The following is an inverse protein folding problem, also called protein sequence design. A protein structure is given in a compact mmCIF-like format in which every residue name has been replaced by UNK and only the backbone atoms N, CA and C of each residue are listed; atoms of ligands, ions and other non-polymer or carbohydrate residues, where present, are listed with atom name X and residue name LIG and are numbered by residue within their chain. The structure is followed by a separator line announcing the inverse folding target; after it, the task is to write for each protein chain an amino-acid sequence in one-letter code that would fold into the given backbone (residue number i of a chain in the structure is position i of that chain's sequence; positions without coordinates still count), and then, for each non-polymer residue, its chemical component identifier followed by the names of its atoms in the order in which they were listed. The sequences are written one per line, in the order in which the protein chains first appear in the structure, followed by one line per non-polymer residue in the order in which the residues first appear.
data_IF_589464481845
#
_entry.id   IF_589464481845
#
_cell.length_a   1.000
_cell.length_b   1.000
_cell.length_c   1.000
_cell.angle_alpha   90.00
_cell.angle_beta   90.00
_cell.angle_gamma   90.00
#
_symmetry.space_group_name_H-M   'P 1'
#
loop_
_entity.id
_entity.type
_entity.pdbx_description
1 polymer ?
#
# COMPACT_ATOMS: atom_id res chain seq x y z
N UNK A 1 3.82 31.05 -10.31
CA UNK A 1 2.75 31.69 -9.47
C UNK A 1 3.43 31.03 -7.84
N UNK A 2 3.10 32.06 -6.86
CA UNK A 2 3.20 31.13 -5.69
C UNK A 2 1.98 31.30 -5.00
N UNK A 3 1.98 30.84 -4.39
CA UNK A 3 0.48 30.23 -3.27
C UNK A 3 1.32 30.33 -1.96
N UNK A 4 0.54 31.79 -0.97
CA UNK A 4 0.27 31.58 0.45
C UNK A 4 -0.66 31.46 1.33
N UNK A 5 -0.44 30.58 2.12
CA UNK A 5 -1.67 30.88 3.88
C UNK A 5 -0.75 31.66 4.38
N UNK A 6 -2.35 32.15 4.82
CA UNK A 6 -2.17 33.38 6.41
C UNK A 6 -2.16 32.43 7.65
N UNK A 7 -1.33 32.34 8.32
CA UNK A 7 -1.46 31.71 9.75
C UNK A 7 -1.96 32.50 10.87
N UNK A 8 -2.52 31.98 12.14
CA UNK A 8 -2.83 32.70 12.61
C UNK A 8 -2.18 34.04 13.77
N UNK A 9 -1.00 33.68 13.77
CA UNK A 9 0.46 34.72 14.03
C UNK A 9 0.31 35.83 12.84
N UNK A 10 -0.44 36.00 11.96
CA UNK A 10 -0.31 36.54 10.67
C UNK A 10 0.83 36.41 9.92
N UNK A 11 1.91 35.30 9.98
CA UNK A 11 3.03 35.09 9.63
C UNK A 11 2.37 34.11 7.70
N UNK A 12 3.27 34.68 6.73
CA UNK A 12 2.93 33.85 5.26
C UNK A 12 3.49 32.68 5.25
N UNK A 13 2.47 31.42 4.84
CA UNK A 13 4.19 30.43 5.03
C UNK A 13 3.64 29.93 3.31
N UNK A 14 4.80 29.56 2.73
CA UNK A 14 4.55 29.70 1.14
C UNK A 14 4.09 27.48 1.10
N UNK A 15 2.58 27.42 0.64
CA UNK A 15 2.13 26.24 0.49
C UNK A 15 2.44 25.50 -1.06
N UNK A 16 2.88 26.55 -2.13
CA UNK A 16 3.01 25.76 -3.36
C UNK A 16 3.14 26.84 -4.23
N UNK A 17 4.52 26.38 -5.22
CA UNK A 17 5.06 27.25 -6.55
C UNK A 17 4.54 26.39 -7.85
N UNK A 18 4.28 27.41 -8.81
CA UNK A 18 3.61 26.68 -10.49
C UNK A 18 5.69 26.09 -10.84
N UNK A 19 5.43 25.67 -11.95
CA UNK A 19 6.57 25.90 -13.04
C UNK A 19 6.63 26.96 -13.51
N UNK A 20 8.19 27.27 -14.23
CA UNK A 20 8.11 28.47 -15.21
C UNK A 20 7.48 28.23 -16.41
N UNK A 21 6.93 28.76 -16.89
CA UNK A 21 6.25 28.89 -18.31
C UNK A 21 7.08 30.15 -19.06
N UNK A 22 7.61 29.89 -19.98
CA UNK A 22 8.71 31.00 -20.94
C UNK A 22 8.25 31.96 -22.08
N UNK A 23 8.62 33.16 -22.41
CA UNK A 23 8.22 33.33 -23.44
C UNK A 23 6.06 33.66 -23.57
N UNK A 24 5.19 33.52 -22.49
CA UNK A 24 4.32 33.59 -22.69
C UNK A 24 3.82 34.14 -22.09
N UNK A 25 2.78 35.87 -22.34
CA UNK A 25 2.01 36.68 -21.77
C UNK A 25 0.69 35.94 -21.43
N UNK A 26 0.36 34.87 -21.62
CA UNK A 26 -1.19 34.51 -21.03
C UNK A 26 -0.96 32.81 -20.86
N UNK A 27 -0.01 32.68 -19.92
CA UNK A 27 0.19 31.63 -19.24
C UNK A 27 -0.60 30.33 -18.83
N UNK A 28 -0.86 29.29 -18.84
CA UNK A 28 -1.39 27.90 -18.18
C UNK A 28 -0.37 27.37 -17.62
N UNK A 29 -0.79 26.89 -15.80
CA UNK A 29 0.08 26.52 -15.35
C UNK A 29 -0.62 24.98 -15.30
N UNK A 30 0.28 23.88 -15.35
CA UNK A 30 0.46 22.22 -15.05
C UNK A 30 -0.89 22.11 -14.02
N UNK A 31 -1.37 21.06 -13.70
CA UNK A 31 -2.72 20.87 -12.99
C UNK A 31 -1.46 20.37 -11.42
N UNK A 32 -2.38 21.18 -10.34
CA UNK A 32 -1.36 20.40 -9.27
C UNK A 32 -2.57 20.02 -8.10
N UNK A 33 -2.12 18.93 -6.71
CA UNK A 33 -3.07 18.72 -6.01
C UNK A 33 -2.07 19.27 -5.03
N UNK A 34 -2.81 18.95 -3.98
CA UNK A 34 -2.57 19.75 -2.25
C UNK A 34 -3.73 19.43 -1.75
N UNK A 35 -3.54 18.88 -0.18
CA UNK A 35 -4.17 18.38 0.73
C UNK A 35 -5.15 20.04 1.59
N UNK A 36 -6.64 19.44 1.62
CA UNK A 36 -6.97 21.23 2.33
C UNK A 36 -6.61 21.70 3.53
N UNK A 37 -5.64 20.62 4.30
CA UNK A 37 -4.80 21.08 5.56
C UNK A 37 -3.45 21.53 5.01
N UNK A 38 -2.49 21.37 4.16
CA UNK A 38 -1.58 22.15 3.54
C UNK A 38 -1.96 23.69 2.99
N UNK A 39 -2.55 23.29 2.44
CA UNK A 39 -3.55 24.82 1.70
C UNK A 39 -4.69 25.57 2.57
N UNK A 40 -4.87 25.08 3.07
CA UNK A 40 -5.59 26.48 4.15
C UNK A 40 -6.30 25.83 5.53
N UNK A 41 -5.11 24.75 6.29
CA UNK A 41 -5.23 24.33 7.42
C UNK A 41 -6.60 23.89 7.56
N UNK A 42 -7.45 23.19 6.27
CA UNK A 42 -9.14 22.68 6.85
C UNK A 42 -10.03 23.85 6.71
N UNK A 43 -9.92 25.05 6.95
CA UNK A 43 -10.31 26.08 7.18
C UNK A 43 -11.13 26.86 5.32
N UNK A 44 -11.95 26.70 4.40
CA UNK A 44 -12.50 27.16 3.50
C UNK A 44 -12.23 28.39 3.41
N UNK A 45 -12.63 29.33 4.28
CA UNK A 45 -12.73 30.68 4.72
C UNK A 45 -11.32 31.21 4.89
N UNK A 46 -10.19 30.47 5.01
CA UNK A 46 -9.21 31.05 5.52
C UNK A 46 -8.21 31.84 4.05
N UNK A 47 -7.86 33.20 4.01
CA UNK A 47 -7.71 33.86 2.82
C UNK A 47 -6.19 33.19 2.39
N UNK A 48 -6.37 33.13 1.38
CA UNK A 48 -4.64 32.61 0.29
C UNK A 48 -4.48 33.51 0.07
N UNK A 49 -3.00 33.84 -0.41
CA UNK A 49 -2.65 34.82 -0.83
C UNK A 49 -1.79 34.43 -2.52
N UNK A 50 -1.76 34.80 -3.42
CA UNK A 50 -1.13 34.39 -4.45
C UNK A 50 -0.25 35.32 -5.14
N UNK A 51 0.95 35.06 -5.42
CA UNK A 51 1.99 36.20 -5.93
C UNK A 51 2.47 35.66 -7.31
N UNK A 52 2.30 36.21 -8.14
CA UNK A 52 2.78 36.11 -9.77
C UNK A 52 4.44 36.80 -9.80
N UNK A 53 5.26 35.88 -10.63
CA UNK A 53 6.18 37.21 -10.70
C UNK A 53 6.72 36.13 -12.47
N UNK A 54 7.39 37.41 -13.37
CA UNK A 54 8.20 37.15 -14.17
C UNK A 54 9.66 36.48 -14.28
N UNK A 55 10.15 35.38 -14.13
CA UNK A 55 11.56 34.96 -13.97
C UNK A 55 12.37 35.17 -14.72
N UNK A 56 12.88 35.96 -14.17
CA UNK A 56 14.83 36.03 -14.43
C UNK A 56 15.66 34.84 -14.13
N UNK A 57 16.26 34.70 -15.06
CA UNK A 57 17.30 33.72 -14.58
C UNK A 57 18.70 34.04 -14.33
N UNK A 58 18.90 35.67 -13.52
CA UNK A 58 19.52 36.11 -12.60
C UNK A 58 19.36 35.34 -11.19
N UNK A 59 18.00 35.47 -10.87
CA UNK A 59 17.26 35.12 -9.26
C UNK A 59 16.43 36.03 -9.01
N UNK A 60 16.87 37.15 -9.81
CA UNK A 60 15.78 38.45 -9.71
C UNK A 60 14.62 38.77 -9.83
N UNK A 61 13.68 37.57 -9.62
CA UNK A 61 12.19 38.15 -10.45
C UNK A 61 11.78 39.03 -10.29
N UNK A 62 10.57 39.61 -11.33
CA UNK A 62 10.10 40.94 -10.96
C UNK A 62 9.16 40.25 -10.84
N UNK A 63 8.65 41.59 -9.28
CA UNK A 63 6.92 41.22 -9.25
C UNK A 63 6.06 41.62 -10.30
N UNK A 64 4.96 40.58 -10.96
CA UNK A 64 4.02 41.05 -12.05
C UNK A 64 2.94 41.57 -11.20
N UNK A 65 2.24 41.14 -10.01
CA UNK A 65 1.20 41.41 -9.07
C UNK A 65 0.46 40.28 -7.81
N UNK A 66 -0.42 40.15 -7.28
CA UNK A 66 -0.79 39.87 -6.62
C UNK A 66 -2.50 39.83 -6.66
N UNK A 67 -3.00 38.83 -5.72
CA UNK A 67 -4.54 38.89 -5.46
C UNK A 67 -4.84 37.78 -4.18
N UNK A 68 -5.91 37.62 -3.67
CA UNK A 68 -6.51 37.03 -2.36
C UNK A 68 -7.68 36.30 -2.78
N UNK A 69 -7.42 35.03 -2.38
CA UNK A 69 -9.07 34.38 -2.49
C UNK A 69 -9.19 33.61 -1.29
N UNK A 70 -10.26 32.98 -1.28
CA UNK A 70 -10.26 32.10 0.00
C UNK A 70 -10.50 30.46 -1.12
N UNK A 71 -10.69 28.92 -0.18
CA UNK A 71 -11.09 27.84 -0.79
C UNK A 71 -12.45 28.02 -1.27
N UNK A 72 -13.50 28.48 -0.53
CA UNK A 72 -14.64 28.71 -0.74
C UNK A 72 -14.76 29.63 -2.04
N UNK A 73 -14.27 30.34 -2.66
CA UNK A 73 -14.38 31.51 -3.24
C UNK A 73 -14.09 30.68 -5.05
N UNK A 74 -13.30 29.67 -4.73
CA UNK A 74 -12.12 29.08 -5.89
C UNK A 74 -13.26 27.79 -6.18
N UNK A 75 -14.03 26.73 -4.97
CA UNK A 75 -15.25 26.36 -5.73
C UNK A 75 -16.08 26.80 -5.94
N UNK A 76 -16.66 27.94 -5.74
CA UNK A 76 -17.91 28.67 -6.24
C UNK A 76 -17.97 29.10 -7.48
N UNK A 77 -16.58 29.37 -7.62
CA UNK A 77 -16.16 29.96 -8.65
C UNK A 77 -16.02 29.01 -9.88
N UNK A 78 -16.01 28.01 -9.67
CA UNK A 78 -16.14 26.49 -10.64
C UNK A 78 -16.95 25.31 -10.38
N UNK A 79 -18.13 26.09 -9.70
CA UNK A 79 -18.93 25.03 -9.38
C UNK A 79 -20.17 24.33 -10.72
N UNK A 80 -20.13 25.48 -11.78
CA UNK A 80 -21.24 24.51 -12.64
C UNK A 80 -19.99 24.65 -14.32
N UNK A 81 -20.17 23.05 -14.89
CA UNK A 81 -19.67 23.38 -16.13
C UNK A 81 -19.19 24.59 -16.60
N UNK A 82 -18.44 25.44 -17.16
CA UNK A 82 -18.22 26.54 -18.50
C UNK A 82 -17.93 28.20 -17.58
N UNK A 83 -18.39 27.68 -15.87
CA UNK A 83 -17.96 28.74 -15.14
C UNK A 83 -16.23 29.01 -14.79
N UNK A 84 -15.93 29.93 -14.86
CA UNK A 84 -14.86 30.18 -14.54
C UNK A 84 -14.36 31.60 -13.56
N UNK A 85 -14.07 31.33 -12.58
CA UNK A 85 -13.60 32.38 -11.37
C UNK A 85 -12.13 33.34 -12.07
N UNK A 86 -12.53 34.46 -12.17
CA UNK A 86 -11.54 35.74 -12.43
C UNK A 86 -10.77 36.52 -11.30
N UNK A 87 -10.04 36.69 -11.22
CA UNK A 87 -9.29 38.04 -10.05
C UNK A 87 -8.29 38.58 -10.80
N UNK A 88 -8.20 39.98 -10.68
CA UNK A 88 -7.31 40.88 -11.22
C UNK A 88 -6.00 40.71 -10.91
N UNK A 89 -5.29 40.80 -11.48
CA UNK A 89 -3.55 40.56 -10.65
C UNK A 89 -3.51 42.03 -10.05
N UNK A 90 -3.03 42.51 -9.29
CA UNK A 90 -2.92 43.76 -8.88
C UNK A 90 -1.15 43.62 -8.70
N UNK A 91 -0.55 44.65 -9.02
CA UNK A 91 0.80 44.71 -8.15
C UNK A 91 0.61 46.52 -7.02
N UNK A 92 0.98 46.58 -6.32
CA UNK A 92 0.51 47.41 -5.26
C UNK A 92 1.23 48.74 -5.67
N UNK A 93 2.40 48.24 -6.10
CA UNK A 93 3.26 49.71 -5.80
C UNK A 93 3.03 50.38 -7.50
N UNK A 94 2.04 49.84 -8.56
CA UNK A 94 1.43 50.19 -10.15
C UNK A 94 -0.21 51.03 -9.45
N UNK A 95 -0.59 50.20 -8.29
CA UNK A 95 -1.74 50.84 -8.11
C UNK A 95 -1.74 52.24 -7.33
N UNK A 96 -0.57 52.75 -6.54
CA UNK A 96 -0.11 53.91 -5.69
C UNK A 96 0.42 54.67 -6.85
N UNK A 97 0.94 54.28 -7.57
CA UNK A 97 2.08 55.16 -8.46
C UNK A 97 1.43 55.45 -9.66
N UNK A 98 0.22 54.75 -10.08
CA UNK A 98 -0.08 54.91 -12.22
C UNK A 98 -1.60 55.37 -11.98
N UNK A 99 -1.78 57.03 -12.25
CA UNK A 99 -3.45 57.36 -12.00
C UNK A 99 -4.06 56.40 -12.87
N UNK A 100 -4.10 55.25 -14.23
CA UNK A 100 -4.94 54.94 -14.70
C UNK A 100 -4.47 53.78 -14.60
N UNK A 101 -4.29 52.89 -13.90
CA UNK A 101 -3.71 51.32 -13.26
C UNK A 101 -5.09 50.97 -12.80
N UNK A 102 -5.31 49.78 -13.86
CA UNK A 102 -6.18 48.71 -13.27
C UNK A 102 -6.21 47.52 -13.17
N UNK A 103 -5.19 46.69 -13.81
CA UNK A 103 -4.61 45.42 -13.25
C UNK A 103 -3.35 45.10 -14.09
N UNK A 104 -2.65 43.92 -13.39
CA UNK A 104 -1.39 44.17 -14.55
C UNK A 104 -1.40 42.74 -15.13
N UNK A 105 -3.05 41.98 -15.60
CA UNK A 105 -3.28 41.03 -16.00
C UNK A 105 -4.66 40.25 -15.42
N UNK A 106 -5.15 39.46 -15.41
CA UNK A 106 -5.90 38.50 -14.59
C UNK A 106 -5.80 37.39 -14.66
N UNK A 107 -5.94 36.89 -13.72
CA UNK A 107 -5.81 35.23 -12.98
C UNK A 107 -7.32 34.61 -13.68
N UNK A 108 -7.30 33.19 -14.46
CA UNK A 108 -8.05 32.53 -14.58
C UNK A 108 -8.34 31.44 -13.75
N UNK A 109 -9.13 30.91 -12.91
CA UNK A 109 -8.96 29.62 -12.52
C UNK A 109 -9.66 28.42 -13.00
N UNK A 110 -9.37 27.93 -14.37
CA UNK A 110 -9.93 26.81 -15.19
C UNK A 110 -11.36 25.47 -14.80
N UNK A 111 -10.33 24.96 -13.54
CA UNK A 111 -10.71 24.12 -12.86
C UNK A 111 -9.94 23.70 -11.30
N UNK A 112 -11.63 23.56 -10.43
CA UNK A 112 -11.07 23.21 -9.03
C UNK A 112 -11.72 22.51 -8.39
N UNK A 113 -11.14 21.02 -8.05
CA UNK A 113 -12.11 19.87 -8.02
C UNK A 113 -11.74 19.65 -6.15
N UNK A 114 -12.44 18.86 -5.50
CA UNK A 114 -12.23 18.24 -4.27
C UNK A 114 -12.51 16.66 -4.59
N UNK A 115 -11.87 16.33 -4.14
CA UNK A 115 -11.61 14.53 -4.27
C UNK A 115 -11.42 14.09 -2.48
N UNK A 116 -12.86 13.29 -2.37
CA UNK A 116 -12.49 12.82 -1.19
C UNK A 116 -11.01 11.22 -0.89
N UNK A 117 -10.22 11.58 -0.29
CA UNK A 117 -9.02 10.62 -0.44
C UNK A 117 -9.88 9.91 1.19
N UNK A 118 -9.97 8.47 1.06
CA UNK A 118 -9.90 7.28 2.02
C UNK A 118 -8.96 7.00 2.21
N UNK A 119 -8.73 6.81 3.67
CA UNK A 119 -7.44 6.28 4.74
C UNK A 119 -8.22 4.75 4.81
N UNK A 120 -7.22 3.79 4.89
CA UNK A 120 -6.99 2.74 5.41
C UNK A 120 -7.99 2.41 5.84
N UNK A 121 -8.20 2.78 7.17
CA UNK A 121 -9.44 2.69 8.07
C UNK A 121 -10.69 3.14 7.54
N UNK A 122 -10.83 3.70 6.91
CA UNK A 122 -12.41 4.41 6.51
C UNK A 122 -12.38 3.01 5.67
N UNK A 123 -11.63 2.42 5.04
CA UNK A 123 -12.15 0.84 4.30
C UNK A 123 -12.76 -0.28 5.23
N UNK A 124 -11.75 -0.52 6.31
CA UNK A 124 -12.28 -1.42 7.57
C UNK A 124 -13.45 -1.60 8.29
N UNK A 125 -13.53 0.29 8.89
CA UNK A 125 -14.96 0.76 8.97
C UNK A 125 -15.92 0.08 7.86
N UNK A 126 -16.08 0.54 7.14
CA UNK A 126 -16.80 0.11 6.09
C UNK A 126 -16.88 -0.90 5.31
N UNK A 127 -15.86 -2.31 6.16
CA UNK A 127 -16.28 -3.51 6.46
C UNK A 127 -15.93 -4.76 5.29
N UNK A 128 -14.39 -3.82 4.63
CA UNK A 128 -13.32 -4.18 4.01
C UNK A 128 -12.53 -5.64 4.61
N UNK A 129 -12.86 -6.65 4.48
CA UNK A 129 -12.06 -7.64 5.34
C UNK A 129 -10.57 -8.00 4.76
N UNK A 130 -9.75 -7.69 5.27
CA UNK A 130 -8.67 -8.29 5.62
C UNK A 130 -8.36 -9.81 5.62
N UNK A 131 -7.66 -10.58 4.29
CA UNK A 131 -7.80 -12.04 4.57
C UNK A 131 -6.39 -12.20 4.36
N UNK A 132 -6.00 -13.24 5.27
CA UNK A 132 -4.13 -13.43 5.20
C UNK A 132 -4.51 -15.11 4.83
N UNK A 133 -3.75 -15.46 3.64
CA UNK A 133 -3.38 -16.96 3.10
C UNK A 133 -1.34 -16.80 3.45
N UNK A 134 -1.31 -18.00 4.24
CA UNK A 134 -0.02 -18.40 4.97
C UNK A 134 0.81 -19.37 3.62
N UNK A 135 1.48 -19.17 3.09
CA UNK A 135 2.57 -20.13 2.40
C UNK A 135 3.98 -20.20 2.63
N UNK A 136 3.97 -21.65 2.43
CA UNK A 136 5.24 -22.17 3.51
C UNK A 136 6.44 -22.93 2.52
N UNK A 137 7.57 -22.37 2.03
CA UNK A 137 8.57 -23.18 1.75
C UNK A 137 8.79 -24.49 2.36
N UNK A 138 8.87 -25.34 1.72
CA UNK A 138 9.35 -27.17 1.88
C UNK A 138 10.56 -27.73 0.85
N UNK A 139 11.12 -26.27 0.78
CA UNK A 139 12.15 -27.07 -0.85
C UNK A 139 13.30 -27.55 0.17
N UNK A 140 14.12 -28.64 -0.90
CA UNK A 140 15.31 -29.33 -0.12
C UNK A 140 16.49 -28.48 -0.02
N UNK A 141 16.34 -26.85 -0.22
CA UNK A 141 17.93 -26.18 0.45
C UNK A 141 17.46 -25.74 1.49
N UNK A 142 16.14 -26.50 2.50
CA UNK A 142 16.42 -25.91 4.20
C UNK A 142 17.35 -27.32 4.87
N UNK A 143 17.15 -28.09 3.74
CA UNK A 143 18.05 -29.59 4.53
C UNK A 143 17.22 -30.46 5.42
N UNK A 144 17.38 -31.31 5.60
CA UNK A 144 16.68 -32.92 5.95
C UNK A 144 16.41 -32.85 7.49
N UNK A 145 14.72 -32.44 7.59
CA UNK A 145 14.19 -32.01 8.59
C UNK A 145 14.58 -32.81 10.06
N UNK A 146 15.60 -33.71 9.68
CA UNK A 146 15.83 -34.53 11.02
C UNK A 146 17.43 -34.19 11.49
N UNK A 147 18.15 -33.39 10.70
CA UNK A 147 19.26 -32.72 10.97
C UNK A 147 19.13 -31.28 12.01
N UNK A 148 19.82 -31.54 12.98
CA UNK A 148 19.46 -30.12 13.94
C UNK A 148 20.24 -29.09 12.97
N UNK A 149 20.72 -29.29 12.04
CA UNK A 149 20.88 -27.63 11.48
C UNK A 149 20.17 -27.24 10.07
N UNK A 150 18.88 -28.16 9.92
CA UNK A 150 17.92 -27.95 9.17
C UNK A 150 17.26 -26.44 9.55
N UNK A 151 16.65 -25.67 8.35
CA UNK A 151 15.86 -24.82 9.10
C UNK A 151 14.50 -25.16 9.77
N UNK A 152 14.03 -26.22 9.13
CA UNK A 152 12.78 -27.13 9.80
C UNK A 152 12.87 -28.05 10.88
N UNK A 153 13.80 -27.84 11.36
CA UNK A 153 14.40 -28.96 12.29
C UNK A 153 13.06 -29.37 13.50
N UNK A 154 12.24 -30.05 13.93
CA UNK A 154 11.67 -30.07 15.46
C UNK A 154 12.35 -30.49 16.45
N UNK A 155 12.48 -29.22 16.94
CA UNK A 155 13.29 -29.50 18.44
C UNK A 155 12.28 -29.46 19.28
N UNK A 156 12.14 -30.08 19.92
CA UNK A 156 11.31 -29.91 21.64
C UNK A 156 12.06 -28.71 22.59
N UNK A 157 13.15 -28.80 22.22
CA UNK A 157 13.72 -27.63 23.27
C UNK A 157 13.74 -26.07 22.46
N UNK A 158 13.78 -25.94 21.24
CA UNK A 158 13.84 -25.02 20.73
C UNK A 158 12.67 -24.87 19.00
N UNK A 159 11.73 -23.64 18.62
CA UNK A 159 11.33 -23.68 18.14
C UNK A 159 12.06 -23.26 16.53
N UNK A 160 11.96 -24.19 15.19
CA UNK A 160 13.02 -23.62 14.28
C UNK A 160 12.45 -22.50 13.89
N UNK A 161 13.09 -21.90 12.73
CA UNK A 161 12.86 -20.68 12.20
C UNK A 161 11.86 -20.12 11.21
N UNK A 162 11.03 -21.25 11.10
CA UNK A 162 9.88 -21.25 10.89
C UNK A 162 8.71 -20.74 11.58
N UNK A 163 8.77 -21.54 12.73
CA UNK A 163 7.56 -21.30 13.70
C UNK A 163 8.18 -20.57 14.30
N UNK A 164 9.52 -19.94 14.74
CA UNK A 164 9.39 -18.84 14.72
C UNK A 164 8.82 -17.46 14.47
N UNK A 165 9.21 -17.37 12.64
CA UNK A 165 8.29 -16.63 11.72
C UNK A 165 7.11 -16.58 12.15
N UNK A 166 6.25 -17.81 11.87
CA UNK A 166 4.81 -18.04 12.01
C UNK A 166 4.46 -17.30 13.72
N UNK A 167 4.70 -17.41 14.07
CA UNK A 167 4.48 -17.03 15.70
C UNK A 167 4.84 -15.60 15.81
N UNK A 168 5.79 -14.95 15.17
CA UNK A 168 6.00 -13.56 15.51
C UNK A 168 4.76 -12.72 14.32
N UNK A 169 5.43 -12.87 12.63
CA UNK A 169 4.89 -12.80 12.17
C UNK A 169 3.03 -12.46 11.90
N UNK A 170 2.87 -13.80 11.91
CA UNK A 170 1.63 -14.33 12.00
C UNK A 170 0.56 -14.07 13.50
N UNK A 171 1.24 -13.88 14.04
CA UNK A 171 0.70 -13.28 15.29
C UNK A 171 0.50 -11.99 15.13
N UNK A 172 1.42 -10.87 14.57
CA UNK A 172 0.97 -9.75 14.35
C UNK A 172 -0.58 -9.82 13.02
N UNK A 173 -0.40 -10.29 11.97
CA UNK A 173 -1.04 -10.77 11.15
C UNK A 173 -3.09 -11.12 11.71
N UNK A 174 -2.64 -11.90 12.65
CA UNK A 174 -3.52 -12.37 13.10
C UNK A 174 -4.99 -10.51 13.77
N UNK A 175 -4.18 -9.98 14.22
CA UNK A 175 -5.25 -9.06 14.95
C UNK A 175 -5.35 -8.38 13.60
N UNK A 176 -5.26 -8.71 12.24
CA UNK A 176 -5.61 -8.03 11.23
C UNK A 176 -6.70 -8.69 10.49
N UNK A 177 -6.68 -9.60 10.53
CA UNK A 177 -7.51 -10.67 9.88
C UNK A 177 -8.89 -10.76 10.53
N UNK A 178 -9.51 -10.45 9.59
CA UNK A 178 -11.08 -10.84 10.09
C UNK A 178 -11.90 -11.20 10.43
N UNK A 179 -11.50 -13.23 9.87
CA UNK A 179 -11.84 -14.46 10.40
C UNK A 179 -11.18 -15.22 11.29
N UNK A 180 -9.77 -14.75 11.61
CA UNK A 180 -8.74 -15.52 12.15
C UNK A 180 -8.78 -17.04 11.70
N UNK A 181 -8.98 -17.05 10.26
CA UNK A 181 -9.26 -18.49 9.25
C UNK A 181 -8.26 -18.42 8.45
N UNK A 182 -6.86 -18.90 8.47
CA UNK A 182 -5.74 -18.78 7.74
C UNK A 182 -5.84 -20.07 6.18
N UNK A 183 -5.94 -19.62 5.10
CA UNK A 183 -5.92 -21.03 3.89
C UNK A 183 -4.30 -21.29 4.76
N UNK A 184 -3.61 -22.34 4.24
CA UNK A 184 -2.49 -22.36 5.14
C UNK A 184 -1.74 -23.68 3.83
N UNK A 185 -0.83 -23.22 3.11
CA UNK A 185 -0.23 -23.87 1.30
C UNK A 185 1.32 -24.36 1.96
N UNK A 186 1.50 -25.38 1.48
CA UNK A 186 2.66 -25.35 1.38
C UNK A 186 3.58 -25.43 0.06
N UNK A 187 5.30 -25.42 -0.33
CA UNK A 187 5.45 -25.09 -1.83
C UNK A 187 6.62 -25.95 -1.96
N UNK A 188 6.93 -26.57 -2.93
CA UNK A 188 8.17 -27.58 -3.05
C UNK A 188 8.86 -28.55 -2.32
N UNK A 189 7.39 -29.16 -1.89
CA UNK A 189 7.77 -30.93 -1.65
C UNK A 189 6.77 -31.86 -2.51
N UNK A 190 7.50 -33.45 -2.44
CA UNK A 190 6.85 -34.36 -2.77
C UNK A 190 5.51 -34.57 -1.76
N UNK A 191 4.34 -34.65 -2.35
CA UNK A 191 3.29 -35.24 -1.26
C UNK A 191 2.85 -36.72 -0.86
N UNK A 192 2.46 -37.35 -0.39
CA UNK A 192 1.38 -38.20 -0.51
C UNK A 192 0.27 -38.20 -0.93
N UNK A 193 -0.15 -39.59 -1.38
CA UNK A 193 0.19 -40.80 -1.31
C UNK A 193 1.00 -41.09 -2.82
N UNK A 194 1.07 -40.11 -3.53
CA UNK A 194 1.92 -40.55 -5.02
C UNK A 194 3.59 -40.01 -4.67
N UNK A 195 3.39 -39.07 -4.00
CA UNK A 195 4.79 -38.43 -3.33
C UNK A 195 5.68 -37.28 -5.13
N UNK A 196 4.52 -37.00 -5.51
CA UNK A 196 4.49 -36.12 -6.50
C UNK A 196 4.78 -34.64 -5.99
N UNK A 197 5.55 -34.11 -6.73
CA UNK A 197 6.26 -32.42 -6.82
C UNK A 197 4.90 -31.54 -6.40
N UNK A 198 4.23 -30.79 -5.65
CA UNK A 198 3.56 -29.61 -5.34
C UNK A 198 4.21 -27.97 -5.22
N UNK A 199 3.39 -27.04 -5.54
CA UNK A 199 4.38 -26.07 -5.22
C UNK A 199 2.90 -24.99 -4.76
N UNK A 200 2.03 -25.88 -4.26
CA UNK A 200 0.18 -25.40 -3.83
C UNK A 200 -0.11 -25.92 -3.17
N UNK A 201 0.71 -27.27 -2.07
CA UNK A 201 -0.53 -28.14 -1.54
C UNK A 201 -1.23 -27.53 -0.01
N UNK A 202 -2.78 -27.96 0.38
CA UNK A 202 -3.01 -27.54 1.68
C UNK A 202 -1.83 -28.55 2.77
N UNK A 203 -1.49 -27.59 3.73
CA UNK A 203 -0.57 -28.55 4.48
C UNK A 203 -1.58 -29.10 5.65
N UNK A 204 -2.90 -28.94 5.75
CA UNK A 204 -3.71 -29.77 6.74
C UNK A 204 -4.09 -30.93 5.76
N UNK A 205 -3.77 -31.14 4.64
CA UNK A 205 -3.75 -32.26 3.75
C UNK A 205 -5.63 -32.39 3.42
N UNK A 206 -6.02 -31.14 3.39
CA UNK A 206 -7.77 -31.18 3.13
C UNK A 206 -7.76 -30.03 1.65
N UNK A 207 -7.72 -30.61 0.84
CA UNK A 207 -7.58 -29.23 -0.39
C UNK A 207 -9.08 -28.61 -0.54
N UNK A 208 -9.96 -29.07 0.31
CA UNK A 208 -11.16 -28.32 0.08
C UNK A 208 -11.62 -27.07 1.07
N UNK A 209 -10.52 -27.57 1.78
CA UNK A 209 -10.83 -26.27 2.87
C UNK A 209 -9.52 -26.57 3.67
N UNK A 210 -8.80 -25.36 3.08
CA UNK A 210 -7.19 -25.28 3.59
C UNK A 210 -7.01 -24.39 4.59
N UNK A 211 -8.24 -23.89 5.41
CA UNK A 211 -8.40 -23.07 6.79
C UNK A 211 -7.80 -23.43 7.31
N UNK A 212 -7.39 -22.99 8.17
CA UNK A 212 -6.34 -23.25 9.73
C UNK A 212 -7.28 -22.27 10.42
N UNK A 213 -7.54 -22.67 12.00
CA UNK A 213 -8.32 -21.33 12.86
C UNK A 213 -6.88 -20.81 13.85
N UNK A 214 -6.53 -19.92 13.58
CA UNK A 214 -5.35 -19.02 13.90
C UNK A 214 -4.37 -19.52 13.80
N UNK A 215 -3.22 -18.68 13.81
CA UNK A 215 -1.77 -19.26 13.57
C UNK A 215 -1.26 -20.57 14.82
N UNK A 216 -2.16 -20.47 15.64
CA UNK A 216 -1.85 -21.85 16.78
C UNK A 216 -2.26 -23.39 15.71
N UNK A 217 -3.51 -22.71 14.67
CA UNK A 217 -4.07 -23.74 13.47
C UNK A 217 -2.58 -24.29 12.52
N UNK A 218 -2.20 -22.98 12.12
CA UNK A 218 -1.39 -23.07 11.24
C UNK A 218 0.05 -23.86 11.54
N UNK A 219 0.18 -23.17 12.69
CA UNK A 219 1.64 -24.32 13.36
C UNK A 219 1.28 -25.84 13.87
N UNK A 220 0.24 -26.57 14.12
CA UNK A 220 -0.04 -27.29 14.58
C UNK A 220 -0.33 -28.37 13.42
N UNK A 221 -0.76 -27.46 12.11
CA UNK A 221 -1.08 -28.20 10.70
C UNK A 221 0.29 -28.39 10.03
N UNK A 222 1.31 -27.51 10.29
CA UNK A 222 2.80 -27.49 9.90
C UNK A 222 3.48 -28.56 10.88
N UNK A 223 3.30 -28.79 11.91
CA UNK A 223 4.23 -30.02 12.93
C UNK A 223 3.72 -31.65 12.17
N UNK A 224 2.27 -31.25 11.94
CA UNK A 224 1.91 -33.18 11.26
C UNK A 224 2.44 -32.97 9.94
N UNK A 225 2.56 -31.70 9.03
CA UNK A 225 2.93 -31.80 7.63
C UNK A 225 4.44 -32.30 7.58
N UNK A 226 5.06 -31.75 7.62
CA UNK A 226 6.27 -31.63 7.84
C UNK A 226 6.60 -33.07 8.12
N UNK A 227 6.73 -33.95 8.66
CA UNK A 227 7.27 -35.80 8.98
C UNK A 227 6.15 -36.43 7.43
N UNK A 228 5.44 -36.13 6.47
CA UNK A 228 4.61 -36.77 6.41
C UNK A 228 5.30 -36.57 4.32
N UNK A 229 5.66 -35.28 4.34
CA UNK A 229 6.48 -35.02 3.21
C UNK A 229 8.32 -35.00 2.76
N UNK A 230 7.94 -35.17 1.84
CA UNK A 230 9.86 -35.01 1.13
C UNK A 230 9.70 -33.82 0.68
N UNK A 231 10.62 -33.02 1.80
CA UNK A 231 11.34 -31.61 0.90
C UNK A 231 11.98 -31.95 -0.62
N UNK A 232 11.53 -31.24 -1.41
CA UNK A 232 12.05 -31.53 -2.76
C UNK A 232 12.28 -29.86 -3.10
N UNK A 233 12.68 -29.65 -5.10
CA UNK A 233 12.73 -28.72 -5.70
C UNK A 233 11.56 -28.71 -6.95
N UNK A 234 11.75 -27.49 -8.01
CA UNK A 234 12.26 -26.61 -7.61
C UNK A 234 11.54 -25.83 -6.55
N UNK A 235 12.07 -24.07 -5.61
CA UNK A 235 11.33 -23.34 -5.54
C UNK A 235 10.45 -22.35 -6.24
N UNK A 236 9.93 -22.68 -6.62
CA UNK A 236 8.51 -22.10 -7.16
C UNK A 236 7.71 -21.19 -6.61
N UNK A 237 7.56 -20.12 -6.45
CA UNK A 237 6.26 -19.43 -6.16
C UNK A 237 5.26 -18.66 -6.66
N UNK A 238 5.54 -18.78 -8.14
CA UNK A 238 4.52 -18.11 -9.43
C UNK A 238 3.08 -19.28 -8.63
N UNK A 239 2.90 -20.32 -8.60
CA UNK A 239 2.01 -21.38 -8.73
C UNK A 239 1.14 -20.58 -7.23
N UNK A 240 1.85 -20.33 -6.11
CA UNK A 240 0.72 -20.09 -5.14
C UNK A 240 0.47 -18.93 -5.27
N UNK A 241 1.05 -17.31 -5.91
CA UNK A 241 0.68 -16.82 -6.34
C UNK A 241 -0.66 -16.75 -6.95
N UNK A 242 -0.70 -17.48 -7.83
CA UNK A 242 -1.96 -17.69 -8.66
C UNK A 242 -2.75 -18.13 -8.45
N UNK A 243 -2.96 -19.00 -6.80
CA UNK A 243 -3.87 -19.79 -6.27
C UNK A 243 -4.53 -18.42 -5.66
N UNK A 244 -3.72 -17.91 -4.91
CA UNK A 244 -4.62 -16.58 -4.42
C UNK A 244 -4.91 -15.49 -5.19
N UNK A 245 -4.35 -15.46 -6.49
CA UNK A 245 -4.91 -14.42 -7.21
C UNK A 245 -6.32 -14.49 -7.91
N UNK A 246 -6.59 -16.11 -8.17
CA UNK A 246 -8.37 -16.61 -8.08
C UNK A 246 -9.03 -16.09 -7.33
N UNK A 247 -9.29 -16.08 -5.58
CA UNK A 247 -10.55 -15.40 -5.24
C UNK A 247 -10.28 -13.43 -5.13
N UNK A 248 -9.09 -13.30 -5.43
CA UNK A 248 -8.77 -11.83 -5.74
C UNK A 248 -9.46 -11.43 -6.88
N UNK A 249 -9.64 -12.56 -7.85
CA UNK A 249 -10.20 -11.84 -9.08
C UNK A 249 -11.65 -11.93 -9.28
N UNK A 250 -12.52 -12.99 -8.13
CA UNK A 250 -13.47 -12.67 -7.75
C UNK A 250 -14.21 -12.26 -7.27
N UNK A 251 -13.23 -11.68 -6.05
CA UNK A 251 -13.47 -10.03 -5.59
C UNK A 251 -13.55 -8.88 -6.68
N UNK A 252 -12.50 -8.34 -7.31
CA UNK A 252 -12.47 -7.75 -7.78
C UNK A 252 -13.88 -7.58 -8.83
N UNK A 253 -14.06 -8.60 -9.32
CA UNK A 253 -15.36 -8.77 -9.93
C UNK A 253 -17.24 -8.23 -9.79
N UNK A 254 -16.86 -7.85 -8.00
CA UNK A 254 -18.27 -7.83 -7.29
C UNK A 254 -17.81 -5.99 -6.80
N UNK A 255 -17.23 -5.12 -7.64
CA UNK A 255 -17.25 -4.25 -7.84
C UNK A 255 -17.25 -3.18 -6.54
N UNK A 256 -17.12 -4.14 -5.09
CA UNK A 256 -17.31 -3.54 -3.98
C UNK A 256 -15.69 -3.36 -3.17
N UNK A 257 -15.54 -3.32 -2.46
CA UNK A 257 -14.57 -3.12 -1.41
C UNK A 257 -14.39 -4.23 -0.04
N UNK A 258 -14.92 -5.38 -0.39
CA UNK A 258 -15.66 -6.36 0.83
C UNK A 258 -14.69 -7.18 1.23
N UNK A 259 -13.35 -7.73 0.01
CA UNK A 259 -11.99 -8.43 0.91
C UNK A 259 -11.20 -7.59 0.34
N UNK A 260 -10.03 -7.99 0.51
CA UNK A 260 -8.47 -7.98 0.57
C UNK A 260 -7.58 -8.48 0.80
N UNK A 261 -6.92 -9.30 0.38
CA UNK A 261 -6.05 -11.04 0.26
C UNK A 261 -4.71 -10.51 0.46
N UNK A 262 -4.06 -11.02 1.55
CA UNK A 262 -2.41 -10.78 2.05
C UNK A 262 -2.02 -12.37 1.88
N UNK A 263 -0.79 -12.27 1.18
CA UNK A 263 -0.37 -13.59 0.80
C UNK A 263 0.83 -13.33 1.64
N UNK A 264 1.45 -14.47 2.83
CA UNK A 264 2.42 -14.39 3.72
C UNK A 264 3.23 -15.52 3.01
N UNK A 265 4.32 -15.24 2.23
CA UNK A 265 5.27 -16.45 1.87
C UNK A 265 6.61 -16.49 2.86
N UNK A 266 6.63 -17.82 3.26
CA UNK A 266 7.95 -17.84 4.31
C UNK A 266 8.96 -18.66 3.54
N UNK A 267 10.40 -18.25 3.28
CA UNK A 267 10.96 -18.80 1.98
C UNK A 267 12.42 -19.03 2.56
N UNK A 268 13.41 -19.22 2.50
CA UNK A 268 14.64 -19.20 2.93
C UNK A 268 15.76 -18.72 1.51
N UNK A 269 14.57 -18.40 0.46
CA UNK A 269 15.64 -16.80 -0.01
C UNK A 269 15.95 -17.32 -1.43
N UNK A 270 15.71 -18.67 -2.06
CA UNK A 270 16.43 -18.90 -3.38
C UNK A 270 15.39 -19.48 -3.87
N UNK A 271 14.37 -18.40 -5.11
CA UNK A 271 13.47 -18.15 -5.46
C UNK A 271 13.99 -19.15 -7.25
N UNK A 272 13.28 -20.22 -7.54
CA UNK A 272 13.75 -20.96 -8.91
C UNK A 272 12.93 -20.19 -10.06
N UNK A 273 11.65 -19.81 -9.74
CA UNK A 273 11.02 -19.22 -10.95
C UNK A 273 11.14 -18.03 -11.27
N UNK A 274 11.87 -17.13 -11.11
CA UNK A 274 12.09 -15.46 -10.99
C UNK A 274 11.20 -14.96 -12.33
N UNK A 275 11.14 -15.57 -13.54
CA UNK A 275 10.45 -14.64 -14.86
C UNK A 275 8.85 -14.82 -14.46
N UNK A 276 9.16 -16.28 -14.32
CA UNK A 276 7.26 -17.05 -14.11
C UNK A 276 6.42 -16.01 -12.66
N UNK A 277 7.62 -15.91 -11.28
CA UNK A 277 7.09 -15.38 -10.12
C UNK A 277 6.89 -14.13 -10.81
N UNK A 278 7.85 -13.03 -11.43
CA UNK A 278 7.55 -11.68 -11.48
C UNK A 278 6.12 -11.07 -12.59
N UNK A 279 6.13 -12.43 -13.50
CA UNK A 279 4.26 -12.20 -14.19
C UNK A 279 3.40 -12.60 -13.39
N UNK A 280 3.65 -13.19 -12.34
CA UNK A 280 2.33 -13.61 -11.33
C UNK A 280 2.03 -12.30 -10.72
N UNK A 281 3.32 -11.95 -10.42
CA UNK A 281 3.21 -10.06 -9.42
C UNK A 281 2.69 -9.33 -10.25
N UNK A 282 3.35 -8.82 -11.60
CA UNK A 282 2.39 -8.03 -12.38
C UNK A 282 0.97 -8.53 -13.05
N UNK A 283 0.55 -9.59 -12.40
CA UNK A 283 -0.79 -9.87 -13.06
C UNK A 283 -1.47 -9.35 -11.67
N UNK A 284 -1.47 -10.03 -10.39
CA UNK A 284 -1.57 -9.46 -9.37
C UNK A 284 -1.80 -8.23 -8.49
N UNK A 285 -0.82 -6.98 -9.22
CA UNK A 285 -0.69 -5.68 -9.11
C UNK A 285 -2.32 -5.24 -9.51
N UNK A 286 -3.05 -6.04 -10.08
CA UNK A 286 -3.82 -5.42 -11.04
C UNK A 286 -5.34 -5.73 -9.57
N UNK A 287 -5.25 -6.80 -8.84
CA UNK A 287 -5.82 -7.93 -8.12
C UNK A 287 -5.91 -7.02 -6.68
N UNK A 288 -7.67 -7.19 -5.70
CA UNK A 288 -7.56 -6.66 -4.69
C UNK A 288 -6.61 -7.54 -3.34
N UNK A 289 -5.36 -7.43 -3.59
CA UNK A 289 -3.85 -8.33 -2.88
C UNK A 289 -2.79 -7.54 -3.06
N UNK A 290 -2.13 -7.80 -2.13
CA UNK A 290 -0.21 -7.85 -1.48
C UNK A 290 -0.04 -9.10 -0.80
N UNK A 291 1.83 -8.99 -1.31
CA UNK A 291 2.28 -10.46 -0.97
C UNK A 291 3.31 -9.96 -0.08
N UNK A 292 3.43 -10.71 0.97
CA UNK A 292 4.41 -10.03 2.16
C UNK A 292 5.45 -11.40 1.82
N UNK A 293 6.48 -11.48 1.85
CA UNK A 293 7.96 -12.24 1.82
C UNK A 293 8.76 -12.22 2.54
N UNK A 294 8.73 -13.00 3.63
CA UNK A 294 9.08 -13.30 4.88
C UNK A 294 11.02 -14.61 4.50
N UNK A 295 12.02 -13.85 4.89
CA UNK A 295 13.27 -14.44 4.38
C UNK A 295 13.28 -14.78 5.65
N UNK A 296 13.51 -16.23 6.03
CA UNK A 296 14.08 -17.17 6.75
C UNK A 296 15.45 -17.52 6.63
N UNK A 297 16.70 -17.68 7.84
CA UNK A 297 17.45 -17.83 7.36
C UNK A 297 18.74 -17.11 7.51
N UNK A 298 19.69 -17.69 6.40
CA UNK A 298 20.54 -16.90 6.41
C UNK A 298 21.28 -16.92 4.61
N UNK A 299 20.89 -16.91 3.84
CA UNK A 299 20.53 -16.63 2.49
C UNK A 299 21.00 -15.59 2.01
N UNK A 300 21.44 -15.43 0.75
CA UNK A 300 21.11 -14.31 0.04
C UNK A 300 19.81 -13.99 -0.23
N UNK A 301 19.60 -12.57 -0.18
CA UNK A 301 18.10 -12.26 -0.29
C UNK A 301 18.04 -11.02 -1.47
N UNK A 302 18.97 -11.04 -2.52
CA UNK A 302 19.54 -9.81 -3.19
C UNK A 302 18.21 -10.56 -4.06
N UNK A 303 18.09 -11.64 -4.71
CA UNK A 303 16.66 -11.75 -5.52
C UNK A 303 15.20 -11.48 -5.01
N UNK A 304 14.95 -11.87 -3.69
CA UNK A 304 13.99 -11.15 -2.82
C UNK A 304 13.50 -9.39 -2.80
N UNK A 305 14.95 -8.79 -2.34
CA UNK A 305 14.88 -7.26 -2.74
C UNK A 305 14.31 -6.82 -3.95
N UNK A 306 14.96 -7.29 -5.78
CA UNK A 306 14.62 -6.96 -5.92
C UNK A 306 13.13 -7.52 -6.53
N UNK A 307 12.43 -8.18 -6.03
CA UNK A 307 10.23 -8.36 -6.23
C UNK A 307 10.20 -6.86 -5.38
N UNK A 308 10.48 -6.17 -4.35
CA UNK A 308 10.05 -5.27 -3.25
C UNK A 308 9.66 -4.07 -3.81
N UNK A 309 10.12 -3.87 -5.18
CA UNK A 309 9.33 -2.83 -5.54
C UNK A 309 9.97 -1.40 -5.57
N UNK A 310 10.66 -1.12 -4.49
CA UNK A 310 11.58 -0.14 -3.97
C UNK A 310 12.46 0.50 -4.93
N UNK A 311 13.26 0.03 -5.32
CA UNK A 311 14.03 0.57 -6.60
C UNK A 311 13.58 0.56 -7.94
N UNK A 312 12.31 0.72 -8.22
CA UNK A 312 11.35 1.28 -9.27
C UNK A 312 10.28 -0.40 -9.53
N UNK A 313 9.47 0.03 -10.77
CA UNK A 313 8.17 -0.59 -10.98
C UNK A 313 9.32 -2.00 -10.98
N UNK A 314 8.55 -2.99 -10.62
CA UNK A 314 8.94 -4.67 -10.92
C UNK A 314 8.09 -4.83 -12.39
N UNK A 315 9.28 -5.26 -13.68
CA UNK A 315 8.54 -5.64 -14.68
C UNK A 315 8.79 -7.25 -14.58
N UNK A 316 8.11 -7.85 -15.69
CA UNK A 316 7.85 -9.10 -16.35
C UNK A 316 8.55 -8.83 -17.16
N UNK A 317 9.53 -10.33 -17.58
CA UNK A 317 10.60 -10.64 -18.80
C UNK A 317 9.74 -10.15 -20.18
N UNK A 318 8.54 -9.70 -20.10
CA UNK A 318 8.05 -9.39 -21.66
C UNK A 318 8.09 -7.95 -21.44
N UNK A 319 8.43 -7.03 -20.35
CA UNK A 319 8.39 -5.23 -20.22
C UNK A 319 7.54 -4.84 -19.82
N UNK A 320 6.42 -5.66 -19.51
CA UNK A 320 5.20 -4.86 -18.68
C UNK A 320 5.70 -4.65 -17.28
N UNK A 321 5.41 -2.97 -17.27
CA UNK A 321 5.53 -2.78 -15.06
C UNK A 321 3.99 -3.77 -14.84
N UNK A 322 4.18 -3.63 -13.59
CA UNK A 322 3.33 -3.77 -12.59
C UNK A 322 2.29 -2.55 -12.11
N UNK A 323 0.81 -2.56 -12.13
CA UNK A 323 0.25 -1.89 -11.91
C UNK A 323 0.35 -0.63 -10.68
N UNK A 324 1.01 -1.29 -9.86
CA UNK A 324 1.25 -0.86 -8.12
C UNK A 324 2.18 -1.44 -7.83
N UNK A 325 2.84 -1.24 -6.72
CA UNK A 325 3.61 -2.20 -5.83
C UNK A 325 2.76 -2.67 -4.79
N UNK A 326 2.94 -4.11 -4.77
CA UNK A 326 2.73 -4.88 -3.72
C UNK A 326 3.72 -5.94 -3.00
N UNK A 327 4.24 -6.24 -3.58
CA UNK A 327 5.54 -6.65 -2.45
C UNK A 327 6.18 -6.03 -1.31
N UNK A 328 5.88 -7.05 -0.23
CA UNK A 328 6.89 -6.46 0.81
C UNK A 328 7.99 -7.58 1.19
N UNK A 329 9.17 -7.10 0.92
CA UNK A 329 10.08 -7.95 1.43
C UNK A 329 10.77 -7.70 3.08
N UNK A 330 10.84 -8.48 3.77
CA UNK A 330 11.31 -8.69 5.78
C UNK A 330 12.16 -9.81 5.55
N UNK A 331 13.56 -9.20 6.17
CA UNK A 331 14.58 -10.50 6.62
C UNK A 331 14.38 -10.55 7.54
N UNK A 332 13.36 -12.25 8.34
CA UNK A 332 13.28 -12.23 9.48
C UNK A 332 15.02 -12.06 10.38
N UNK A 333 16.07 -12.58 9.60
CA UNK A 333 17.01 -12.56 10.72
C UNK A 333 17.03 -10.96 11.40
N UNK A 334 17.12 -10.07 10.86
CA UNK A 334 17.03 -8.60 11.16
C UNK A 334 16.34 -8.30 12.50
N UNK A 335 15.45 -8.98 13.08
CA UNK A 335 14.42 -9.06 13.93
C UNK A 335 14.44 -10.03 14.94
N UNK A 336 15.53 -10.91 15.23
CA UNK A 336 15.52 -12.02 16.04
C UNK A 336 15.94 -11.60 17.82
N UNK A 337 16.59 -10.11 17.41
CA UNK A 337 16.80 -9.21 18.91
C UNK A 337 15.83 -8.23 19.08
N UNK A 338 14.98 -7.49 17.71
CA UNK A 338 14.21 -6.89 17.74
C UNK A 338 12.93 -7.08 19.00
N UNK A 339 12.30 -5.50 19.46
CA UNK A 339 11.15 -5.80 20.00
C UNK A 339 10.19 -5.81 18.86
N UNK A 340 8.89 -7.18 19.14
CA UNK A 340 7.98 -7.28 18.53
C UNK A 340 7.33 -6.15 17.12
N UNK A 341 7.01 -5.21 18.26
CA UNK A 341 6.62 -3.66 17.79
C UNK A 341 7.41 -3.67 16.25
N UNK A 342 8.60 -4.04 16.47
CA UNK A 342 9.77 -3.59 14.85
C UNK A 342 8.84 -4.21 13.88
N UNK A 343 8.86 -5.62 14.11
CA UNK A 343 8.93 -6.86 13.19
C UNK A 343 7.18 -6.23 12.34
N UNK A 344 6.65 -5.87 13.47
CA UNK A 344 5.29 -5.45 13.00
C UNK A 344 5.12 -4.09 12.45
N UNK A 345 5.90 -3.37 12.13
CA UNK A 345 6.05 -2.30 12.04
C UNK A 345 6.49 -2.23 10.43
N UNK A 346 7.47 -3.17 10.60
CA UNK A 346 8.52 -3.50 8.90
C UNK A 346 7.34 -4.33 8.14
N UNK A 347 6.58 -5.61 9.01
CA UNK A 347 5.64 -6.52 7.76
C UNK A 347 4.24 -6.26 7.66
N UNK A 348 3.75 -5.14 8.15
CA UNK A 348 2.88 -4.24 7.92
C UNK A 348 2.70 -2.83 7.43
N UNK A 349 3.95 -2.70 6.92
CA UNK A 349 4.30 -1.10 6.80
C UNK A 349 3.75 -0.65 5.50
N UNK A 350 3.15 -1.56 4.26
CA UNK A 350 2.77 -1.12 3.34
C UNK A 350 1.34 -1.69 2.77
N UNK A 351 1.15 -2.78 3.40
CA UNK A 351 -0.28 -3.04 3.20
C UNK A 351 -1.48 -2.24 3.13
N UNK A 352 -1.27 -0.67 4.62
CA UNK A 352 -2.59 -0.11 4.37
C UNK A 352 -2.32 0.74 3.05
N UNK A 353 -1.18 1.21 2.19
CA UNK A 353 -0.95 2.07 1.43
C UNK A 353 -1.47 1.25 0.26
N UNK A 354 -0.68 -0.17 -0.04
CA UNK A 354 -1.38 -0.85 -0.83
C UNK A 354 -2.97 -0.85 -1.37
N UNK A 355 -3.78 -0.94 0.01
CA UNK A 355 -5.02 -1.21 -0.12
C UNK A 355 -5.90 -0.02 -0.61
N UNK A 356 -5.19 1.16 -0.19
CA UNK A 356 -5.74 2.55 -0.60
C UNK A 356 -5.38 2.86 -2.36
N UNK A 357 -4.48 2.56 -2.19
CA UNK A 357 -4.20 2.75 -3.43
C UNK A 357 -5.00 1.73 -4.80
N UNK A 358 -4.86 0.86 -4.06
CA UNK A 358 -5.47 -0.06 -5.37
C UNK A 358 -6.86 0.30 -5.38
N UNK A 359 -7.64 0.37 -4.25
CA UNK A 359 -9.03 0.63 -4.24
C UNK A 359 -9.32 2.40 -4.85
N UNK A 360 -8.69 3.13 -4.94
CA UNK A 360 -8.44 4.60 -5.29
C UNK A 360 -8.31 4.52 -6.81
N UNK A 361 -7.18 3.32 -7.16
CA UNK A 361 -7.08 3.58 -8.80
C UNK A 361 -8.51 2.90 -9.40
N UNK A 362 -9.06 2.23 -8.39
CA UNK A 362 -10.32 1.84 -9.30
C UNK A 362 -11.39 2.39 -8.84
N UNK A 363 -11.80 3.73 -8.22
CA UNK A 363 -12.82 4.23 -7.98
C UNK A 363 -13.51 3.66 -7.09
N UNK A 364 -12.98 2.57 -6.48
CA UNK A 364 -14.31 1.97 -5.31
C UNK A 364 -14.56 2.89 -3.92
N UNK A 365 -14.70 3.33 -3.37
CA UNK A 365 -15.39 3.77 -2.14
C UNK A 365 -15.37 2.99 -0.88
N UNK A 366 -15.25 3.11 0.24
CA UNK A 366 -15.53 2.32 1.55
C UNK A 366 -16.81 2.11 1.58
N UNK A 367 -17.64 1.07 2.06
CA UNK A 367 -18.51 1.09 2.32
C UNK A 367 -18.97 1.39 3.34
N UNK A 368 -20.25 1.61 3.42
CA UNK A 368 -21.48 2.38 4.52
C UNK A 368 -20.64 1.89 6.49
N UNK A 369 -19.97 2.52 7.08
CA UNK A 369 -19.34 2.33 8.13
C UNK A 369 -20.65 1.44 9.13
N UNK A 370 -19.96 0.24 9.40
CA UNK A 370 -21.18 -0.36 10.41
C UNK A 370 -21.53 0.62 11.68
N UNK A 371 -22.70 0.46 12.04
CA UNK A 371 -22.95 1.48 13.43
C UNK A 371 -21.81 0.73 14.78
N UNK A 372 -21.19 1.26 15.22
CA UNK A 372 -20.50 0.54 16.77
C UNK A 372 -21.62 0.87 17.66
N UNK A 373 -22.32 -0.26 17.91
CA UNK A 373 -23.16 -1.13 18.56
C UNK A 373 -22.26 -1.10 20.07
N UNK A 374 -22.54 -0.16 20.88
CA UNK A 374 -21.99 0.10 22.30
C UNK A 374 -22.18 -1.29 22.89
N UNK A 375 -20.84 -1.94 22.93
CA UNK A 375 -20.45 -3.22 23.79
C UNK A 375 -21.87 -3.34 25.18
N UNK A 376 -22.41 -4.23 24.94
CA UNK A 376 -23.48 -4.43 26.00
C UNK A 376 -22.43 -4.69 27.22
N UNK A 377 -22.43 -3.75 28.52
CA UNK A 377 -22.05 -4.27 29.72
C UNK A 377 -22.78 -5.42 30.51
N UNK A 378 -21.95 -6.61 30.55
CA UNK A 378 -22.86 -7.69 31.11
C UNK A 378 -23.45 -7.48 32.33
N UNK A 379 -24.75 -7.57 32.69
CA UNK A 379 -25.40 -7.33 33.68
C UNK A 379 -24.80 -8.28 35.09
N UNK A 380 -24.74 -7.67 36.02
CA UNK A 380 -24.58 -8.41 37.31
C UNK A 380 -25.09 -9.73 37.78
N UNK A 381 -25.08 -10.85 37.71
CA UNK A 381 -26.19 -11.88 37.95
C UNK A 381 -26.65 -11.91 39.06
N UNK A 382 -27.74 -12.30 39.44
CA UNK A 382 -28.90 -11.84 41.07
C UNK A 382 -27.85 -13.13 41.74
#
# INVERSE_FOLDING_TARGET
MEIYKTNEDQSEQLVWRTEVVKNNLNPSWEPFRLSLHSLCSCDIHRPLKFLVYDYDSSGKHDFIGEFTSTFQEMQEGTANPGQERQWDCINPKYRDKKRNYKSSGTIVLAQCTVEKVHTFLDYIMGGCQISFTVAIDFTASNGDPRSSQSLHCLSPRQPNHYLQALRAVGGICQDYDSDKRFPAFGFGARIPPNFEVSHDFAINFEPENPECEEISGVIAAYRRCLPQIQLYGPTNVAPIINRVAGPAQREQSTGQATKYSVLLVLTDGVVSDMAETRTAIVRASRLPMSIIIVGVGNADFTDMRLLDGDDGPLRCPRGVPAARDIVQFVPFRDFKDAAPSALAKCVLAEVPRQVVEYYASQGISPGVPRPCTPATTPSPSP
#
